data_IF_668937220799
#
_entry.id   IF_668937220799
#
_cell.length_a   1.000
_cell.length_b   1.000
_cell.length_c   1.000
_cell.angle_alpha   90.00
_cell.angle_beta   90.00
_cell.angle_gamma   90.00
#
_symmetry.space_group_name_H-M   'P 1'
#
loop_
_entity.id
_entity.type
_entity.pdbx_description
1 polymer ?
#
# COMPACT_ATOMS: atom_id res chain seq x y z
N UNK A 1 1.02 10.06 6.45
CA UNK A 1 0.80 9.38 5.14
C UNK A 1 -1.17 10.55 5.02
N UNK A 2 -1.26 11.15 3.84
CA UNK A 2 -2.70 11.51 3.71
C UNK A 2 -3.08 10.35 2.46
N UNK A 3 -4.41 9.95 2.54
CA UNK A 3 -4.93 8.73 1.61
C UNK A 3 -6.06 9.09 1.49
N UNK A 4 -7.28 8.68 0.68
CA UNK A 4 -8.13 8.76 0.01
C UNK A 4 -9.06 7.59 -0.02
N UNK A 5 -10.13 7.05 1.18
CA UNK A 5 -10.31 5.67 0.93
C UNK A 5 -11.60 5.57 -0.13
N UNK A 6 -12.40 6.85 -0.35
CA UNK A 6 -13.38 6.62 -1.09
C UNK A 6 -14.43 7.47 -0.30
N UNK A 7 -14.43 7.04 0.84
CA UNK A 7 -15.56 8.18 1.39
C UNK A 7 -15.07 9.84 2.45
N UNK A 8 -13.60 9.57 2.62
CA UNK A 8 -13.34 10.85 2.92
C UNK A 8 -11.50 10.97 3.46
N UNK A 9 -10.62 12.31 3.75
CA UNK A 9 -9.77 12.06 3.53
C UNK A 9 -9.10 11.02 4.71
N UNK A 10 -7.84 10.29 5.09
CA UNK A 10 -7.58 10.38 6.09
C UNK A 10 -6.27 10.36 6.22
N UNK A 11 -6.10 10.39 7.68
CA UNK A 11 -4.42 10.90 7.92
C UNK A 11 -3.74 9.54 8.78
N UNK A 12 -2.62 8.51 8.01
CA UNK A 12 -2.27 7.87 9.30
C UNK A 12 -0.97 8.40 9.10
N UNK A 13 -0.49 8.09 10.46
CA UNK A 13 0.53 8.45 11.45
C UNK A 13 1.17 7.07 12.14
N UNK A 14 2.03 6.44 11.69
CA UNK A 14 2.79 5.21 12.39
C UNK A 14 4.27 5.97 12.58
N UNK A 15 4.68 5.73 13.91
CA UNK A 15 6.24 5.53 14.07
C UNK A 15 6.88 4.26 13.83
N UNK A 16 8.03 4.64 12.98
CA UNK A 16 8.49 3.02 12.96
C UNK A 16 9.67 3.26 14.52
N UNK A 17 9.69 2.12 14.81
CA UNK A 17 10.50 1.82 15.98
C UNK A 17 11.88 1.66 15.37
N UNK A 18 12.51 1.24 13.81
CA UNK A 18 13.62 0.68 13.19
C UNK A 18 12.78 0.99 11.89
N UNK A 19 13.93 1.06 10.92
CA UNK A 19 13.70 1.35 9.73
C UNK A 19 13.09 2.64 8.79
N UNK A 20 12.83 3.24 7.58
CA UNK A 20 12.27 4.10 7.24
C UNK A 20 11.48 4.29 6.36
N UNK A 21 10.16 4.34 6.31
CA UNK A 21 9.36 4.71 5.15
C UNK A 21 9.74 4.80 4.29
N UNK A 22 9.60 3.62 2.69
CA UNK A 22 10.18 4.01 1.52
C UNK A 22 8.86 5.02 0.61
N UNK A 23 8.98 6.33 0.75
CA UNK A 23 8.36 6.96 -0.28
C UNK A 23 8.91 7.00 -1.37
N UNK A 24 7.97 6.68 -2.49
CA UNK A 24 8.23 7.17 -3.88
C UNK A 24 8.96 8.50 -4.04
N UNK A 25 9.59 8.92 -5.03
CA UNK A 25 10.30 10.18 -5.07
C UNK A 25 9.14 11.19 -5.66
N UNK A 26 9.02 12.44 -5.35
CA UNK A 26 8.00 13.38 -4.91
C UNK A 26 7.02 13.82 -6.39
N UNK A 27 7.88 13.23 -7.34
CA UNK A 27 7.43 13.55 -9.08
C UNK A 27 6.28 13.17 -9.02
N UNK A 28 5.37 11.79 -8.40
CA UNK A 28 3.95 11.48 -8.54
C UNK A 28 3.52 12.28 -7.30
N UNK A 29 2.78 12.82 -7.38
CA UNK A 29 1.54 13.50 -6.10
C UNK A 29 0.87 13.03 -5.72
N UNK A 30 0.50 11.14 -6.52
CA UNK A 30 -0.59 10.45 -6.37
C UNK A 30 -0.24 9.37 -6.35
N UNK A 31 0.11 8.08 -5.73
CA UNK A 31 0.50 6.39 -6.33
C UNK A 31 -0.81 6.00 -5.25
N UNK A 32 -1.11 4.98 -6.51
CA UNK A 32 -2.08 3.95 -6.01
C UNK A 32 -1.61 2.71 -5.82
N UNK A 33 -1.96 2.30 -3.98
CA UNK A 33 -1.34 1.19 -3.82
C UNK A 33 -2.39 0.09 -4.11
N UNK A 34 -2.12 -1.04 -3.78
CA UNK A 34 -3.30 -2.27 -3.71
C UNK A 34 -3.03 -2.24 -2.17
N UNK A 35 -4.14 -2.89 -1.54
CA UNK A 35 -4.52 -2.89 0.21
C UNK A 35 -2.83 -3.86 0.30
N UNK A 36 -2.35 -4.71 -0.47
CA UNK A 36 -1.24 -5.13 -0.11
C UNK A 36 -0.26 -4.21 0.16
N UNK A 37 0.22 -3.89 -0.37
CA UNK A 37 1.26 -2.91 -1.06
C UNK A 37 1.17 -1.74 -0.10
N UNK A 38 0.18 -1.34 0.90
CA UNK A 38 -0.70 -0.81 1.70
C UNK A 38 0.17 -1.10 2.84
N UNK A 39 -0.03 -2.24 3.18
CA UNK A 39 -0.24 -3.24 4.54
C UNK A 39 1.74 -3.03 4.57
N UNK A 40 2.43 -3.44 3.86
CA UNK A 40 4.35 -3.71 3.68
C UNK A 40 4.19 -2.01 3.77
N UNK A 41 3.74 -1.35 3.22
CA UNK A 41 4.49 0.26 3.86
C UNK A 41 4.07 0.63 4.73
N UNK A 42 2.89 0.57 5.78
CA UNK A 42 2.35 0.09 7.28
C UNK A 42 3.59 -0.28 8.30
N UNK A 43 3.93 -1.22 7.57
CA UNK A 43 4.99 -2.29 8.16
C UNK A 43 6.57 -1.94 7.97
N UNK A 44 6.66 -0.74 6.84
CA UNK A 44 8.18 -0.19 6.85
C UNK A 44 9.02 -1.02 5.79
N UNK A 45 8.32 -1.92 4.91
CA UNK A 45 8.31 -3.04 4.35
C UNK A 45 8.50 -2.50 2.74
N UNK A 46 10.24 -2.44 2.10
CA UNK A 46 9.73 -2.34 0.64
C UNK A 46 8.42 -2.95 -0.27
N UNK A 47 7.26 -1.53 0.06
CA UNK A 47 6.49 -2.24 -1.13
C UNK A 47 6.46 -2.17 -2.29
N UNK A 48 7.27 -1.97 -3.04
CA UNK A 48 8.11 -1.62 -4.51
C UNK A 48 8.12 -3.56 -4.81
N UNK A 49 8.42 -3.94 -3.78
CA UNK A 49 8.78 -5.23 -3.82
C UNK A 49 7.88 -6.24 -3.77
N UNK A 50 6.38 -6.15 -4.56
CA UNK A 50 5.30 -7.53 -4.52
C UNK A 50 5.07 -7.89 -5.57
N UNK A 51 5.58 -9.10 -6.15
CA UNK A 51 5.18 -10.06 -6.46
C UNK A 51 3.45 -9.92 -6.72
N UNK A 52 2.86 -9.74 -7.29
CA UNK A 52 1.06 -9.62 -7.74
C UNK A 52 0.96 -11.28 -7.46
N UNK A 53 0.48 -11.65 -6.25
CA UNK A 53 -0.16 -13.30 -6.31
C UNK A 53 -1.01 -13.63 -7.75
N UNK A 54 -0.79 -14.88 -7.82
CA UNK A 54 -1.48 -15.26 -9.19
C UNK A 54 -2.78 -15.03 -9.17
N UNK A 55 -3.35 -14.51 -9.73
CA UNK A 55 -5.16 -13.98 -9.52
C UNK A 55 -5.98 -15.15 -9.10
N UNK A 56 -6.74 -15.03 -7.97
CA UNK A 56 -7.74 -16.16 -7.38
C UNK A 56 -8.35 -16.54 -8.69
N UNK A 57 -8.07 -17.50 -9.14
CA UNK A 57 -8.92 -18.70 -9.88
C UNK A 57 -10.39 -18.84 -9.31
N UNK A 58 -11.21 -17.51 -9.25
CA UNK A 58 -12.29 -18.18 -8.71
C UNK A 58 -12.88 -19.29 -9.22
N UNK A 59 -13.45 -20.38 -8.92
CA UNK A 59 -13.87 -21.46 -8.90
C UNK A 59 -15.04 -21.21 -9.42
N UNK A 60 -15.52 -21.28 -11.24
CA UNK A 60 -16.98 -21.26 -11.50
C UNK A 60 -17.67 -22.70 -10.86
N UNK A 61 -18.50 -21.50 -9.67
CA UNK A 61 -19.74 -22.50 -9.02
C UNK A 61 -20.92 -22.97 -10.23
N UNK A 62 -20.50 -24.22 -10.81
CA UNK A 62 -21.87 -25.24 -11.30
C UNK A 62 -22.54 -24.96 -10.36
#
# INVERSE_FOLDING_TARGET
MLYWDGSGLCLYAKGLEQGRFVWPSAVDARLKLTPAQMQLLIEGIDWRRTVAPEPAVQPAML
#
